data_IF_719790234593
#
_entry.id   IF_719790234593
#
_cell.length_a   1.000
_cell.length_b   1.000
_cell.length_c   1.000
_cell.angle_alpha   90.00
_cell.angle_beta   90.00
_cell.angle_gamma   90.00
#
_symmetry.space_group_name_H-M   'P 1'
#
loop_
_entity.id
_entity.type
_entity.pdbx_description
1 polymer ?
#
# COMPACT_ATOMS: atom_id res chain seq x y z
N UNK A 1 31.50 -9.59 20.61
CA UNK A 1 31.96 -8.80 19.35
C UNK A 1 30.56 -8.54 18.41
N UNK A 2 29.83 -8.76 18.19
CA UNK A 2 28.29 -9.02 16.96
C UNK A 2 28.00 -7.34 16.93
N UNK A 3 27.80 -6.65 18.56
CA UNK A 3 26.87 -5.55 18.14
C UNK A 3 27.80 -4.39 17.13
N UNK A 4 28.65 -4.36 17.24
CA UNK A 4 29.95 -3.16 16.80
C UNK A 4 29.18 -3.19 14.99
N UNK A 5 29.49 -4.58 14.53
CA UNK A 5 29.46 -5.07 13.34
C UNK A 5 27.68 -4.81 12.63
N UNK A 6 27.10 -4.58 13.37
CA UNK A 6 25.71 -4.55 13.41
C UNK A 6 25.57 -3.00 13.06
N UNK A 7 26.45 -2.13 13.84
CA UNK A 7 26.31 -0.52 14.14
C UNK A 7 27.03 -0.09 12.42
N UNK A 8 27.82 -0.80 12.19
CA UNK A 8 28.23 -0.24 10.91
C UNK A 8 27.73 -0.48 9.60
N UNK A 9 26.95 -1.84 9.55
CA UNK A 9 26.43 -2.58 8.72
C UNK A 9 24.55 -2.42 8.09
N UNK A 10 24.04 -1.90 9.42
CA UNK A 10 22.93 -2.05 10.01
C UNK A 10 22.36 -3.57 10.00
N UNK A 11 21.24 -3.71 10.52
CA UNK A 11 20.06 -5.20 10.19
C UNK A 11 19.80 -5.43 9.41
N UNK A 12 19.57 -6.86 8.82
CA UNK A 12 18.62 -6.93 7.93
C UNK A 12 17.33 -6.68 7.64
N UNK A 13 16.70 -6.04 9.18
CA UNK A 13 15.52 -5.69 8.63
C UNK A 13 15.35 -4.22 8.36
N UNK A 14 17.00 -2.99 8.74
CA UNK A 14 17.26 -1.88 8.40
C UNK A 14 17.37 -1.87 6.92
N UNK A 15 18.05 -2.58 6.46
CA UNK A 15 18.09 -2.58 4.87
C UNK A 15 16.74 -2.84 4.12
N UNK A 16 15.85 -3.52 4.52
CA UNK A 16 15.05 -4.13 3.73
C UNK A 16 14.45 -2.95 3.78
N UNK A 17 14.08 -1.80 5.38
CA UNK A 17 13.30 -1.11 5.29
C UNK A 17 13.89 0.10 4.68
N UNK A 18 15.11 -0.06 4.11
CA UNK A 18 15.92 0.98 3.58
C UNK A 18 15.78 0.95 2.23
N UNK A 19 15.78 -0.16 1.79
CA UNK A 19 14.58 -0.67 -0.24
C UNK A 19 13.93 -0.58 -0.19
N UNK A 20 12.83 -0.58 0.47
CA UNK A 20 11.29 -0.33 0.52
C UNK A 20 10.82 1.26 0.45
N UNK A 21 12.16 1.92 1.40
CA UNK A 21 12.03 3.85 1.26
C UNK A 21 12.28 3.83 0.24
N UNK A 22 13.23 3.46 -0.50
CA UNK A 22 14.48 4.09 -1.76
C UNK A 22 13.29 3.61 -3.10
N UNK A 23 13.04 2.42 -3.00
CA UNK A 23 12.30 2.15 -4.11
C UNK A 23 10.86 1.91 -4.30
N UNK A 24 9.93 1.33 -3.60
CA UNK A 24 8.63 1.62 -3.00
C UNK A 24 8.00 2.83 -3.50
N UNK A 25 8.63 3.78 -1.96
CA UNK A 25 8.16 4.83 -1.90
C UNK A 25 7.53 5.70 -2.74
N UNK A 26 9.03 6.09 -3.09
CA UNK A 26 8.61 7.50 -4.26
C UNK A 26 8.02 7.03 -5.55
N UNK A 27 7.59 5.57 -6.15
CA UNK A 27 6.76 4.91 -7.20
C UNK A 27 5.36 5.18 -6.55
N UNK A 28 5.21 4.91 -5.52
CA UNK A 28 3.75 5.16 -4.84
C UNK A 28 3.47 6.88 -4.53
N UNK A 29 4.01 7.57 -4.36
CA UNK A 29 4.08 8.95 -3.99
C UNK A 29 4.27 9.65 -5.10
N UNK A 30 4.36 9.07 -6.43
CA UNK A 30 4.32 9.46 -7.89
C UNK A 30 3.05 9.33 -8.43
N UNK A 31 1.99 7.93 -7.56
CA UNK A 31 0.74 7.60 -8.48
C UNK A 31 -0.20 8.47 -7.34
N UNK A 32 0.27 9.12 -6.54
CA UNK A 32 -0.85 10.23 -5.49
C UNK A 32 -1.24 11.06 -6.19
N UNK A 33 -0.81 11.86 -7.33
CA UNK A 33 -1.55 12.92 -7.51
C UNK A 33 -2.86 12.58 -8.11
N UNK A 34 -2.41 11.35 -8.79
CA UNK A 34 -3.41 11.16 -9.97
C UNK A 34 -4.67 10.01 -9.14
N UNK A 35 -4.48 9.76 -8.28
CA UNK A 35 -5.11 9.36 -7.41
C UNK A 35 -5.60 9.84 -6.49
N UNK A 36 -5.27 10.76 -6.11
CA UNK A 36 -6.22 12.21 -5.29
C UNK A 36 -7.15 12.84 -5.74
N UNK A 37 -6.99 13.01 -7.97
CA UNK A 37 -7.91 13.56 -8.67
C UNK A 37 -9.33 12.51 -9.05
N UNK A 38 -9.74 11.23 -7.97
CA UNK A 38 -10.20 10.55 -8.43
C UNK A 38 -11.45 10.61 -7.21
N UNK A 39 -12.56 9.97 -7.76
CA UNK A 39 -13.73 10.40 -6.95
C UNK A 39 -13.45 8.80 -6.58
N UNK A 40 -14.93 8.81 -5.27
CA UNK A 40 -14.99 7.51 -4.65
C UNK A 40 -15.67 6.48 -5.51
N UNK A 41 -16.12 6.71 -5.91
CA UNK A 41 -16.68 5.53 -7.50
C UNK A 41 -15.62 5.24 -8.27
N UNK A 42 -14.73 5.88 -8.62
CA UNK A 42 -13.40 5.97 -9.25
C UNK A 42 -12.15 5.03 -8.49
N UNK A 43 -12.53 5.31 -7.68
CA UNK A 43 -11.57 4.45 -6.43
C UNK A 43 -12.15 3.15 -6.39
N UNK A 44 -13.71 2.61 -6.30
CA UNK A 44 -13.69 1.46 -5.84
C UNK A 44 -13.61 1.02 -7.42
N UNK A 45 -13.93 1.59 -8.47
CA UNK A 45 -13.84 0.80 -9.76
C UNK A 45 -12.45 0.22 -10.02
N UNK A 46 -11.46 0.96 -9.51
CA UNK A 46 -10.10 0.30 -9.78
C UNK A 46 -10.20 -1.43 -9.11
N UNK A 47 -10.50 -1.16 -7.44
CA UNK A 47 -10.46 -2.33 -7.23
C UNK A 47 -11.43 -3.67 -7.89
N UNK A 48 -12.19 -3.16 -8.83
CA UNK A 48 -13.57 -4.04 -9.37
C UNK A 48 -12.17 -4.58 -10.55
N UNK A 49 -11.64 -3.53 -11.53
CA UNK A 49 -10.60 -4.26 -12.35
C UNK A 49 -9.70 -4.69 -12.52
N UNK A 50 -8.97 -4.88 -11.00
CA UNK A 50 -8.25 -5.71 -10.58
C UNK A 50 -8.56 -7.09 -10.16
N UNK A 51 -9.98 -7.22 -9.88
CA UNK A 51 -10.02 -8.32 -9.31
C UNK A 51 -10.86 -9.17 -10.20
N UNK A 52 -10.79 -8.29 -11.09
CA UNK A 52 -11.57 -9.05 -13.08
C UNK A 52 -10.30 -9.50 -13.80
N UNK A 53 -9.27 -8.56 -13.74
CA UNK A 53 -8.08 -8.85 -14.05
C UNK A 53 -7.31 -9.95 -13.64
N UNK A 54 -7.09 -10.37 -12.21
CA UNK A 54 -7.03 -10.65 -11.34
C UNK A 54 -7.11 -12.53 -11.37
N UNK A 55 -8.06 -12.58 -11.26
CA UNK A 55 -9.70 -13.88 -11.02
C UNK A 55 -8.96 -15.07 -12.15
N UNK A 56 -9.05 -14.62 -13.41
CA UNK A 56 -8.54 -16.18 -14.40
C UNK A 56 -7.05 -16.28 -14.07
N UNK A 57 -6.09 -15.74 -13.36
CA UNK A 57 -4.84 -16.22 -13.81
C UNK A 57 -4.74 -17.28 -12.31
N UNK A 58 -4.40 -18.13 -13.05
CA UNK A 58 -4.39 -19.97 -12.45
C UNK A 58 -3.07 -20.02 -11.38
N UNK A 59 -1.61 -19.08 -12.27
CA UNK A 59 -0.63 -19.31 -12.17
C UNK A 59 -0.43 -18.79 -10.83
N UNK A 60 0.56 -19.65 -9.79
CA UNK A 60 1.07 -18.56 -8.46
C UNK A 60 2.26 -17.28 -9.39
N UNK A 61 3.26 -17.94 -9.89
CA UNK A 61 4.45 -16.88 -10.44
C UNK A 61 3.86 -15.67 -11.13
N UNK A 62 3.23 -15.85 -12.32
CA UNK A 62 2.29 -15.00 -12.74
C UNK A 62 1.49 -14.21 -11.74
N UNK A 63 0.87 -14.52 -11.31
CA UNK A 63 -0.04 -13.53 -10.38
C UNK A 63 0.51 -13.33 -9.17
N UNK A 64 1.90 -13.25 -8.53
CA UNK A 64 2.58 -13.11 -7.96
C UNK A 64 3.38 -11.67 -8.73
N UNK A 65 3.74 -12.04 -9.76
CA UNK A 65 4.25 -11.15 -11.06
C UNK A 65 3.03 -10.08 -10.99
N UNK A 66 1.99 -10.12 -11.07
CA UNK A 66 1.06 -8.96 -11.86
C UNK A 66 0.73 -8.67 -10.11
N UNK A 67 0.99 -9.02 -8.92
CA UNK A 67 0.33 -8.32 -7.60
C UNK A 67 1.84 -7.68 -7.50
N UNK A 68 3.12 -8.02 -7.99
CA UNK A 68 3.85 -6.80 -8.12
C UNK A 68 4.27 -5.73 -8.71
N UNK A 69 3.25 -5.59 -10.16
CA UNK A 69 3.10 -4.63 -10.97
C UNK A 69 2.24 -3.78 -10.34
N UNK A 70 0.95 -4.40 -9.86
CA UNK A 70 0.16 -3.33 -9.67
C UNK A 70 0.03 -2.76 -8.18
N UNK A 71 1.14 -3.47 -6.88
CA UNK A 71 1.56 -2.98 -5.72
C UNK A 71 1.61 -1.49 -5.82
N UNK A 72 2.44 -0.48 -6.21
CA UNK A 72 2.69 0.80 -5.64
C UNK A 72 1.37 1.45 -6.33
N UNK A 73 0.17 1.36 -7.33
CA UNK A 73 -1.06 1.76 -7.53
C UNK A 73 -2.00 1.90 -6.69
N UNK A 74 -1.98 0.39 -6.46
CA UNK A 74 -3.28 -0.46 -4.89
C UNK A 74 -2.51 0.24 -3.83
N UNK A 75 -1.59 0.59 -3.42
CA UNK A 75 -0.82 1.60 -2.72
C UNK A 75 -1.30 2.45 -1.95
N UNK A 76 -1.31 3.20 -3.40
CA UNK A 76 -1.63 4.90 -3.30
C UNK A 76 -3.29 4.94 -3.48
N UNK A 77 -4.21 4.02 -3.97
CA UNK A 77 -5.49 4.32 -3.91
C UNK A 77 -5.81 3.76 -2.24
N UNK A 78 -5.45 2.81 -1.99
CA UNK A 78 -5.27 2.42 -0.11
C UNK A 78 -5.08 3.72 0.79
N UNK A 79 -3.64 4.28 0.39
CA UNK A 79 -3.54 5.67 1.33
C UNK A 79 -4.16 6.64 0.96
N UNK A 80 -5.01 7.21 -0.14
CA UNK A 80 -6.03 7.70 -0.29
C UNK A 80 -7.20 7.57 0.31
N UNK A 81 -7.82 6.73 0.09
CA UNK A 81 -8.89 6.24 0.67
C UNK A 81 -8.92 6.52 2.63
N UNK A 82 -7.27 5.65 3.08
CA UNK A 82 -6.79 5.99 4.37
C UNK A 82 -7.11 7.43 4.91
N UNK A 83 -6.83 8.63 4.16
CA UNK A 83 -6.89 10.07 4.14
C UNK A 83 -8.00 10.44 4.53
N UNK A 84 -8.64 9.94 3.21
CA UNK A 84 -10.16 10.63 3.20
C UNK A 84 -11.13 10.34 4.67
N UNK A 85 -10.91 9.07 4.90
CA UNK A 85 -11.59 8.27 6.31
C UNK A 85 -11.34 9.21 7.52
N UNK A 86 -9.70 9.92 7.39
CA UNK A 86 -9.35 10.62 8.53
C UNK A 86 -10.03 11.63 9.27
N UNK A 87 -10.68 11.67 10.40
CA UNK A 87 -11.47 12.29 11.74
C UNK A 87 -12.98 11.66 11.59
N UNK A 88 -13.02 10.63 10.81
CA UNK A 88 -14.46 9.69 10.57
C UNK A 88 -14.56 9.02 12.15
N UNK A 89 -15.63 9.39 12.56
CA UNK A 89 -15.61 8.17 13.68
C UNK A 89 -16.43 7.00 12.98
N UNK A 90 -16.06 5.88 13.07
CA UNK A 90 -16.92 4.51 12.76
C UNK A 90 -16.94 3.28 13.74
N UNK A 91 -17.80 2.65 13.56
CA UNK A 91 -18.64 1.73 14.29
C UNK A 91 -18.20 0.41 13.77
N UNK A 92 -17.00 -0.22 14.78
CA UNK A 92 -16.46 -1.58 15.05
C UNK A 92 -16.92 -2.21 16.34
N UNK A 93 -17.59 -3.22 15.86
CA UNK A 93 -18.15 -4.68 16.79
C UNK A 93 -19.15 -3.54 17.93
N UNK A 94 -19.49 -2.45 17.82
CA UNK A 94 -20.19 -2.05 18.61
C UNK A 94 -20.04 -0.53 19.11
N UNK A 95 -18.71 -0.46 19.12
CA UNK A 95 -18.08 0.49 19.51
C UNK A 95 -17.68 1.28 18.58
N UNK A 96 -17.65 2.81 19.08
CA UNK A 96 -17.05 4.50 18.53
C UNK A 96 -15.78 4.28 18.27
N UNK A 97 -14.83 4.33 17.36
CA UNK A 97 -13.37 4.41 17.10
C UNK A 97 -13.17 5.70 16.16
N UNK A 98 -12.19 6.62 16.75
CA UNK A 98 -12.07 7.54 15.45
C UNK A 98 -10.83 6.75 14.52
N UNK A 99 -11.33 7.30 13.51
CA UNK A 99 -9.90 7.11 12.30
C UNK A 99 -8.99 7.44 12.22
N UNK A 100 -7.85 7.82 12.67
CA UNK A 100 -6.34 8.62 12.58
C UNK A 100 -5.70 7.99 12.03
N UNK A 101 -5.89 7.46 10.78
CA UNK A 101 -4.93 6.42 10.47
C UNK A 101 -4.61 7.43 9.21
N UNK A 102 -3.57 7.44 8.65
CA UNK A 102 -2.98 8.23 6.99
C UNK A 102 -2.13 7.35 6.51
#
# INVERSE_FOLDING_TARGET
MIGLIKRIFGTKNEREVGKIRSSLVPVVDAFSEKIKALSDDELCAKTKAWQEELKPIEDDEQLAYRLEEIKPEAFAVVKEVARRLCGITITVRGQEILWDMV
#
